data_IF_345177015939
#
_entry.id   IF_345177015939
#
_cell.length_a   1.000
_cell.length_b   1.000
_cell.length_c   1.000
_cell.angle_alpha   90.00
_cell.angle_beta   90.00
_cell.angle_gamma   90.00
#
_symmetry.space_group_name_H-M   'P 1'
#
loop_
_entity.id
_entity.type
_entity.pdbx_description
1 polymer ?
#
# COMPACT_ATOMS: atom_id res chain seq x y z
N UNK A 1 -3.13 17.25 35.35
CA UNK A 1 -2.33 15.89 35.86
C UNK A 1 -1.33 16.51 35.46
N UNK A 2 -0.07 16.59 36.05
CA UNK A 2 1.39 16.44 35.81
C UNK A 2 1.99 15.48 35.34
N UNK A 3 2.09 15.14 33.98
CA UNK A 3 3.42 14.32 32.86
C UNK A 3 4.64 13.93 34.14
N UNK A 4 4.03 12.79 34.88
CA UNK A 4 5.47 12.12 35.47
C UNK A 4 6.51 11.93 34.80
N UNK A 5 7.99 12.35 34.76
CA UNK A 5 9.46 12.68 33.87
C UNK A 5 9.47 11.18 33.97
N UNK A 6 9.48 10.39 32.41
CA UNK A 6 10.07 9.17 32.16
C UNK A 6 11.73 9.29 32.54
N UNK A 7 11.49 8.12 33.09
CA UNK A 7 12.66 7.50 33.47
C UNK A 7 13.77 7.12 32.60
N UNK A 8 14.89 7.84 32.87
CA UNK A 8 15.77 7.44 31.59
C UNK A 8 16.45 5.90 31.36
N UNK A 9 15.60 5.16 32.18
CA UNK A 9 15.90 3.48 31.57
C UNK A 9 14.91 3.11 31.26
N UNK A 10 13.45 3.67 31.19
CA UNK A 10 12.61 3.11 30.50
C UNK A 10 12.53 4.28 28.89
N UNK A 11 13.35 5.09 28.39
CA UNK A 11 13.53 6.18 27.40
C UNK A 11 15.05 5.17 26.39
N UNK A 12 15.47 4.26 27.45
CA UNK A 12 16.49 3.73 26.94
C UNK A 12 15.75 2.26 26.08
N UNK A 13 15.18 1.64 27.12
CA UNK A 13 14.33 0.45 26.93
C UNK A 13 13.04 0.63 25.51
N UNK A 14 12.57 1.84 25.86
CA UNK A 14 12.13 1.82 24.57
C UNK A 14 12.64 1.95 23.15
N UNK A 15 13.88 2.47 23.53
CA UNK A 15 14.65 2.29 22.52
C UNK A 15 15.12 1.63 22.06
N UNK A 16 15.61 0.42 22.72
CA UNK A 16 16.01 -1.02 22.20
C UNK A 16 14.68 -1.75 21.65
N UNK A 17 13.56 -1.25 22.13
CA UNK A 17 12.24 -2.03 21.74
C UNK A 17 12.02 -1.55 19.99
N UNK A 18 12.03 -0.34 19.84
CA UNK A 18 11.98 0.15 18.69
C UNK A 18 12.69 -0.66 17.20
N UNK A 19 13.82 -0.19 18.41
CA UNK A 19 15.47 -1.18 16.82
C UNK A 19 15.20 -2.55 16.73
N UNK A 20 15.23 -3.12 17.68
CA UNK A 20 14.43 -4.44 18.03
C UNK A 20 13.18 -4.91 17.05
N UNK A 21 12.31 -4.05 17.25
CA UNK A 21 10.77 -4.40 16.14
C UNK A 21 11.58 -4.09 14.86
N UNK A 22 12.29 -3.28 14.31
CA UNK A 22 12.91 -2.73 13.26
C UNK A 22 13.27 -4.12 12.54
N UNK A 23 14.61 -4.53 13.17
CA UNK A 23 15.03 -5.64 12.50
C UNK A 23 14.47 -6.69 12.97
N UNK A 24 13.46 -6.96 13.42
CA UNK A 24 12.34 -8.28 13.09
C UNK A 24 11.77 -8.04 11.70
N UNK A 25 11.38 -6.78 11.36
CA UNK A 25 10.23 -6.69 10.32
C UNK A 25 11.14 -6.58 8.96
N UNK A 26 12.34 -5.85 9.11
CA UNK A 26 13.43 -6.00 8.11
C UNK A 26 13.22 -8.01 8.01
N UNK A 27 13.91 -8.11 8.85
CA UNK A 27 14.24 -9.92 8.45
C UNK A 27 13.10 -10.58 8.04
N UNK A 28 11.80 -10.44 8.76
CA UNK A 28 10.39 -11.11 7.87
C UNK A 28 10.68 -10.57 6.55
N UNK A 29 10.70 -9.42 5.89
CA UNK A 29 10.62 -8.64 4.77
C UNK A 29 11.29 -9.25 3.86
N UNK A 30 12.60 -9.51 4.23
CA UNK A 30 13.91 -10.35 3.58
C UNK A 30 13.52 -12.33 3.60
N UNK A 31 13.11 -12.49 4.33
CA UNK A 31 12.74 -13.90 4.41
C UNK A 31 11.48 -14.43 3.29
N UNK A 32 10.33 -13.33 3.56
CA UNK A 32 9.51 -13.68 2.97
C UNK A 32 9.65 -13.37 0.94
N UNK A 33 10.35 -12.35 0.52
CA UNK A 33 10.75 -11.83 -0.78
C UNK A 33 12.03 -13.29 -0.99
N UNK A 34 12.81 -13.95 0.08
CA UNK A 34 13.41 -15.16 -0.45
C UNK A 34 12.69 -16.16 -0.73
N UNK A 35 11.60 -16.61 -0.09
CA UNK A 35 10.40 -17.55 0.09
C UNK A 35 9.75 -17.24 -0.89
N UNK A 36 9.25 -16.24 -1.68
CA UNK A 36 8.67 -15.82 -3.08
C UNK A 36 9.56 -16.16 -4.01
N UNK A 37 10.81 -15.59 -4.36
CA UNK A 37 11.70 -15.97 -5.24
C UNK A 37 11.96 -17.47 -5.89
N UNK A 38 12.12 -17.98 -4.02
CA UNK A 38 11.99 -19.50 -4.04
C UNK A 38 10.63 -20.26 -5.04
N UNK A 39 9.50 -19.76 -4.45
CA UNK A 39 8.30 -20.56 -5.30
C UNK A 39 8.19 -20.17 -6.81
N UNK A 40 8.49 -18.61 -7.33
CA UNK A 40 8.89 -18.52 -8.30
C UNK A 40 9.49 -19.58 -9.22
N UNK A 41 10.85 -19.87 -8.53
CA UNK A 41 11.62 -20.44 -8.99
C UNK A 41 11.01 -21.95 -9.40
N UNK A 42 10.22 -22.42 -8.65
CA UNK A 42 9.31 -23.61 -8.62
C UNK A 42 8.37 -23.66 -9.33
N UNK A 43 8.03 -22.56 -10.02
CA UNK A 43 6.45 -22.60 -10.80
C UNK A 43 5.72 -22.57 -9.56
N UNK A 44 5.39 -22.70 -8.39
CA UNK A 44 4.42 -22.17 -7.76
C UNK A 44 3.59 -21.21 -7.47
N UNK A 45 2.67 -21.11 -8.44
CA UNK A 45 2.18 -19.94 -8.03
C UNK A 45 1.39 -19.59 -7.31
N UNK A 46 0.95 -20.47 -6.58
CA UNK A 46 -0.24 -20.05 -5.14
C UNK A 46 0.64 -19.94 -4.32
N UNK A 47 1.97 -20.42 -3.80
CA UNK A 47 3.10 -19.91 -2.63
C UNK A 47 3.41 -18.76 -3.61
N UNK A 48 4.01 -17.98 -4.82
CA UNK A 48 4.35 -16.59 -5.19
C UNK A 48 2.68 -15.76 -4.56
N UNK A 49 1.71 -15.91 -4.70
CA UNK A 49 0.67 -15.12 -4.45
C UNK A 49 0.79 -14.83 -2.83
N UNK A 50 1.22 -15.98 -2.40
CA UNK A 50 1.25 -16.29 -1.13
C UNK A 50 2.31 -15.13 0.02
N UNK A 51 3.39 -15.64 -0.65
CA UNK A 51 4.36 -14.69 -0.37
C UNK A 51 4.73 -13.67 -0.79
N UNK A 52 3.81 -12.93 -1.91
CA UNK A 52 3.48 -11.89 -2.23
C UNK A 52 2.81 -10.65 -1.42
N UNK A 53 1.63 -11.80 -0.46
CA UNK A 53 0.47 -10.83 0.15
C UNK A 53 1.49 -10.46 1.72
N UNK A 54 2.41 -11.69 1.86
CA UNK A 54 3.08 -11.44 3.17
C UNK A 54 4.42 -10.62 3.37
N UNK A 55 4.82 -9.96 1.87
CA UNK A 55 5.79 -8.96 1.89
C UNK A 55 5.06 -7.48 1.88
N UNK A 56 3.83 -7.59 1.37
CA UNK A 56 2.65 -6.75 1.93
C UNK A 56 2.67 -6.12 3.31
N UNK A 57 1.96 -7.35 4.01
CA UNK A 57 1.52 -7.24 5.19
C UNK A 57 3.25 -6.57 6.10
N UNK A 58 4.48 -7.21 5.90
CA UNK A 58 5.94 -6.86 6.12
C UNK A 58 5.78 -5.23 6.26
N UNK A 59 6.13 -4.94 4.37
CA UNK A 59 6.02 -3.25 4.62
C UNK A 59 5.20 -2.16 5.12
N UNK A 60 3.43 -2.84 5.25
CA UNK A 60 2.73 -2.46 6.01
C UNK A 60 2.44 -2.16 7.24
N UNK A 61 3.37 -3.01 8.24
CA UNK A 61 4.28 -2.66 9.22
C UNK A 61 4.69 -2.38 9.56
N UNK A 62 5.90 -2.07 8.54
CA UNK A 62 6.68 -0.98 8.88
C UNK A 62 6.30 0.37 8.45
N UNK A 63 5.27 1.44 7.73
CA UNK A 63 3.98 2.05 7.71
C UNK A 63 4.17 2.52 8.71
N UNK A 64 2.97 1.29 9.49
CA UNK A 64 2.05 1.10 10.43
C UNK A 64 2.67 2.15 12.19
N UNK A 65 4.34 1.78 11.93
CA UNK A 65 5.22 2.31 12.94
C UNK A 65 5.21 3.32 13.12
N UNK A 66 6.16 3.71 11.59
CA UNK A 66 6.00 5.35 11.25
C UNK A 66 4.95 6.45 11.32
N UNK A 67 3.98 5.87 11.63
CA UNK A 67 2.89 6.57 11.75
C UNK A 67 2.47 7.24 13.05
N UNK A 68 1.15 8.21 13.08
CA UNK A 68 1.09 7.92 14.54
C UNK A 68 -0.17 6.88 14.62
N UNK A 69 -0.56 7.24 16.26
CA UNK A 69 -1.15 5.87 16.19
C UNK A 69 -2.79 6.08 15.77
N UNK A 70 -3.43 7.32 15.91
CA UNK A 70 -5.19 7.85 15.35
C UNK A 70 -4.72 7.04 13.48
N UNK A 71 -3.64 7.16 12.65
CA UNK A 71 -3.92 6.60 11.62
C UNK A 71 -3.57 5.17 11.21
N UNK A 72 -2.72 4.89 12.48
CA UNK A 72 -2.41 2.94 12.66
C UNK A 72 -3.54 2.16 11.84
N UNK A 73 -4.83 2.23 12.52
CA UNK A 73 -5.90 1.25 12.07
C UNK A 73 -5.89 1.32 10.89
N UNK A 74 -5.89 2.64 10.22
CA UNK A 74 -6.71 2.55 8.65
C UNK A 74 -5.72 2.09 8.01
N UNK A 75 -4.18 2.21 8.10
CA UNK A 75 -2.95 2.09 7.34
C UNK A 75 -3.35 0.32 7.47
N UNK A 76 -3.34 -0.35 8.59
CA UNK A 76 -3.50 -1.52 8.64
C UNK A 76 -4.49 -2.44 7.89
N UNK A 77 -5.87 -1.91 8.07
CA UNK A 77 -6.85 -2.08 7.10
C UNK A 77 -6.60 -2.15 5.67
N UNK A 78 -6.39 -1.15 5.44
CA UNK A 78 -5.75 -0.92 3.49
C UNK A 78 -4.38 -2.45 3.32
N UNK A 79 -3.55 -2.45 4.12
CA UNK A 79 -2.65 -3.43 3.97
C UNK A 79 -3.59 -4.88 4.05
N UNK A 80 -4.52 -4.82 4.82
CA UNK A 80 -4.72 -6.09 5.26
C UNK A 80 -5.89 -6.82 3.82
N UNK A 81 -7.03 -5.28 3.07
CA UNK A 81 -7.48 -5.46 2.04
C UNK A 81 -6.57 -5.77 0.81
N UNK A 82 -5.81 -5.19 0.63
CA UNK A 82 -4.83 -5.22 -0.39
C UNK A 82 -4.55 -6.52 -0.54
N UNK A 83 -3.59 -7.13 0.96
CA UNK A 83 -3.57 -8.73 1.28
C UNK A 83 -3.90 -9.88 0.44
N UNK A 84 -5.20 -9.64 0.43
CA UNK A 84 -6.84 -10.17 0.21
C UNK A 84 -6.60 -10.47 -0.80
N UNK A 85 -6.63 -8.86 -1.62
CA UNK A 85 -6.66 -8.68 -3.54
C UNK A 85 -5.55 -10.00 -4.20
N UNK A 86 -4.46 -10.05 -3.55
CA UNK A 86 -3.28 -10.46 -3.89
C UNK A 86 -3.49 -12.18 -3.59
N UNK A 87 -4.24 -12.25 -2.80
CA UNK A 87 -4.69 -13.63 -2.34
C UNK A 87 -5.33 -14.25 -3.49
N UNK A 88 -6.23 -13.30 -3.55
CA UNK A 88 -7.26 -13.49 -4.84
C UNK A 88 -7.16 -13.55 -6.07
N UNK A 89 -5.62 -13.30 -6.49
CA UNK A 89 -5.14 -13.60 -7.27
C UNK A 89 -4.97 -15.15 -7.78
N UNK A 90 -4.77 -15.94 -7.19
CA UNK A 90 -4.37 -16.90 -7.17
C UNK A 90 -6.24 -17.93 -7.65
N UNK A 91 -6.97 -17.44 -7.18
CA UNK A 91 -8.27 -17.72 -7.11
C UNK A 91 -8.50 -17.30 -8.81
N UNK A 92 -9.01 -16.29 -9.28
CA UNK A 92 -8.66 -16.09 -10.26
C UNK A 92 -7.79 -16.58 -11.86
N UNK A 93 -6.44 -17.09 -11.36
CA UNK A 93 -5.82 -18.19 -12.26
C UNK A 93 -6.32 -19.93 -12.30
N UNK A 94 -7.14 -19.92 -11.85
CA UNK A 94 -8.02 -21.19 -12.05
C UNK A 94 -8.97 -21.14 -12.22
N UNK A 95 -9.75 -19.49 -12.58
CA UNK A 95 -11.13 -19.69 -12.70
C UNK A 95 -11.46 -19.54 -14.14
N UNK A 96 -10.65 -18.43 -15.04
CA UNK A 96 -10.26 -18.26 -16.05
C UNK A 96 -9.82 -18.79 -17.12
N UNK A 97 -10.36 -19.29 -18.23
CA UNK A 97 -9.92 -19.49 -19.57
C UNK A 97 -8.90 -17.85 -19.31
N UNK A 98 -7.71 -18.37 -20.45
CA UNK A 98 -6.86 -16.90 -20.72
C UNK A 98 -7.44 -15.82 -21.83
N UNK A 99 -8.64 -16.08 -22.44
CA UNK A 99 -9.35 -15.08 -23.08
C UNK A 99 -10.19 -14.46 -22.03
N UNK A 100 -11.18 -15.18 -21.06
CA UNK A 100 -11.63 -14.51 -20.04
C UNK A 100 -10.47 -13.81 -19.04
N UNK A 101 -9.39 -13.87 -19.32
CA UNK A 101 -8.70 -13.40 -18.06
C UNK A 101 -8.19 -12.22 -18.48
N UNK A 102 -8.12 -12.29 -19.80
CA UNK A 102 -7.32 -10.94 -20.62
C UNK A 102 -8.50 -9.96 -21.20
N UNK A 103 -9.53 -10.54 -21.00
CA UNK A 103 -10.77 -9.88 -21.15
C UNK A 103 -10.92 -9.05 -19.98
N UNK A 104 -11.33 -9.63 -18.32
CA UNK A 104 -11.13 -9.33 -17.14
C UNK A 104 -10.30 -8.17 -17.02
N UNK A 105 -8.69 -8.32 -17.45
CA UNK A 105 -8.02 -6.97 -17.44
C UNK A 105 -8.23 -6.63 -17.80
N UNK A 106 -8.92 -6.00 -19.37
CA UNK A 106 -8.78 -5.03 -20.11
C UNK A 106 -9.99 -4.55 -19.46
N UNK A 107 -11.14 -4.91 -18.99
CA UNK A 107 -12.30 -4.36 -18.12
C UNK A 107 -12.00 -3.55 -17.20
N UNK A 108 -10.74 -4.17 -16.31
CA UNK A 108 -10.51 -3.48 -15.11
C UNK A 108 -9.55 -2.45 -15.35
N UNK A 109 -8.83 -2.23 -15.89
CA UNK A 109 -7.94 -1.38 -16.39
C UNK A 109 -8.59 -0.20 -17.30
N UNK A 110 -9.66 -0.53 -17.87
CA UNK A 110 -10.80 0.86 -18.55
C UNK A 110 -11.26 1.29 -17.08
N UNK A 111 -12.09 0.61 -16.33
CA UNK A 111 -12.38 0.91 -14.99
C UNK A 111 -11.36 2.06 -14.53
N UNK A 112 -10.29 2.19 -14.13
CA UNK A 112 -9.56 2.66 -13.56
C UNK A 112 -8.92 4.02 -13.95
N UNK A 113 -9.02 3.72 -15.67
CA UNK A 113 -8.80 4.80 -16.72
C UNK A 113 -9.93 5.97 -16.45
N UNK A 114 -11.17 5.28 -16.48
CA UNK A 114 -12.67 5.71 -16.20
C UNK A 114 -12.56 6.97 -14.87
N UNK A 115 -12.30 6.37 -13.37
CA UNK A 115 -12.20 6.77 -12.27
C UNK A 115 -10.99 7.70 -12.30
N UNK A 116 -10.37 7.54 -13.14
CA UNK A 116 -9.20 8.80 -13.28
C UNK A 116 -9.75 9.82 -13.87
N UNK A 117 -10.16 9.76 -14.94
CA UNK A 117 -10.95 10.61 -15.80
C UNK A 117 -12.10 11.39 -14.66
N UNK A 118 -12.52 10.86 -14.28
CA UNK A 118 -13.82 11.30 -13.07
C UNK A 118 -13.27 12.12 -12.34
N UNK A 119 -12.21 11.79 -10.86
CA UNK A 119 -10.95 12.42 -10.25
C UNK A 119 -11.01 14.29 -11.03
N UNK A 120 -10.05 13.77 -12.17
CA UNK A 120 -9.48 15.02 -12.97
C UNK A 120 -10.90 15.94 -13.43
N UNK A 121 -11.96 15.81 -13.69
CA UNK A 121 -13.31 16.41 -14.17
C UNK A 121 -13.47 17.31 -12.63
N UNK A 122 -13.70 16.04 -11.79
CA UNK A 122 -14.01 16.87 -10.55
C UNK A 122 -13.25 18.18 -10.21
N UNK A 123 -11.76 17.22 -9.98
CA UNK A 123 -11.16 18.97 -9.60
C UNK A 123 -11.23 19.78 -10.49
N UNK A 124 -10.84 19.98 -11.66
CA UNK A 124 -11.48 21.09 -12.76
C UNK A 124 -12.52 21.91 -12.22
N UNK A 125 -13.49 20.69 -12.17
CA UNK A 125 -14.67 21.91 -12.13
C UNK A 125 -14.85 22.59 -10.52
N UNK A 126 -14.13 21.85 -9.66
CA UNK A 126 -13.63 22.36 -8.21
C UNK A 126 -12.65 23.77 -8.04
N UNK A 127 -11.97 23.44 -8.92
CA UNK A 127 -10.65 24.83 -9.08
C UNK A 127 -11.26 25.64 -9.72
N UNK A 128 -12.35 25.43 -11.03
CA UNK A 128 -13.26 26.67 -11.36
C UNK A 128 -13.83 28.01 -10.69
N UNK A 129 -14.20 26.92 -9.51
CA UNK A 129 -15.39 27.60 -8.55
C UNK A 129 -15.05 27.87 -7.26
N UNK A 130 -13.28 27.22 -6.37
CA UNK A 130 -13.14 27.63 -5.64
C UNK A 130 -11.87 28.54 -5.42
N UNK A 131 -11.47 29.65 -5.59
CA UNK A 131 -9.90 29.91 -5.64
C UNK A 131 -9.14 28.81 -4.24
N UNK A 132 -9.48 29.34 -3.69
CA UNK A 132 -9.08 28.66 -2.10
C UNK A 132 -8.22 27.20 -2.32
N UNK A 133 -9.25 26.47 -2.94
CA UNK A 133 -9.14 24.93 -3.49
C UNK A 133 -8.07 24.93 -4.60
N UNK A 134 -7.83 26.27 -5.44
CA UNK A 134 -7.10 26.00 -6.62
C UNK A 134 -5.80 26.20 -5.75
N UNK A 135 -5.35 27.52 -5.11
CA UNK A 135 -4.62 27.31 -3.93
C UNK A 135 -3.56 25.93 -3.49
N UNK A 136 -4.74 25.38 -2.41
CA UNK A 136 -4.11 24.19 -1.95
C UNK A 136 -3.57 23.13 -2.92
N UNK A 137 -4.43 23.17 -4.01
CA UNK A 137 -4.58 21.98 -5.31
C UNK A 137 -2.95 22.01 -5.93
N UNK A 138 -2.73 23.51 -6.14
CA UNK A 138 -1.50 23.57 -7.06
C UNK A 138 -0.38 23.75 -5.95
N UNK A 139 -0.40 24.08 -5.07
CA UNK A 139 0.97 23.44 -3.53
C UNK A 139 0.62 21.82 -3.69
N UNK A 140 -0.18 20.73 -4.41
CA UNK A 140 -0.04 19.40 -4.32
C UNK A 140 1.00 18.43 -4.31
N UNK A 141 1.18 17.63 -3.52
CA UNK A 141 2.62 16.90 -3.77
C UNK A 141 1.60 15.44 -4.34
N UNK A 142 2.80 15.52 -5.45
CA UNK A 142 2.38 14.22 -6.40
C UNK A 142 3.49 13.22 -6.13
N UNK A 143 2.51 11.99 -6.63
CA UNK A 143 3.27 10.53 -6.43
C UNK A 143 3.36 9.72 -7.88
N UNK A 144 4.46 9.46 -8.35
CA UNK A 144 4.46 9.17 -9.36
C UNK A 144 4.77 7.63 -9.17
N UNK A 145 3.67 6.50 -9.70
CA UNK A 145 3.92 5.39 -9.77
C UNK A 145 5.16 4.95 -10.72
N UNK A 146 5.76 4.00 -10.51
CA UNK A 146 6.52 3.64 -10.93
C UNK A 146 6.54 2.47 -12.11
N UNK A 147 5.47 1.38 -11.50
CA UNK A 147 5.29 -0.12 -12.30
C UNK A 147 3.89 0.03 -12.80
N UNK A 148 3.04 0.98 -12.18
CA UNK A 148 1.58 0.62 -13.29
C UNK A 148 1.60 1.85 -13.91
N UNK A 149 0.54 1.29 -14.98
CA UNK A 149 0.27 2.52 -16.06
C UNK A 149 -0.82 2.97 -15.75
N UNK A 150 -1.63 2.36 -15.01
CA UNK A 150 -3.27 2.71 -14.90
C UNK A 150 -3.39 3.49 -13.91
N UNK A 151 -2.44 4.13 -12.57
CA UNK A 151 -2.84 5.15 -11.82
C UNK A 151 -1.85 6.05 -12.41
N UNK A 152 -2.44 7.52 -13.16
CA UNK A 152 -2.19 8.76 -13.47
C UNK A 152 -2.22 9.82 -12.19
N UNK A 153 -3.44 10.09 -11.16
CA UNK A 153 -3.87 11.05 -10.72
C UNK A 153 -3.56 10.58 -9.05
N UNK A 154 -2.35 10.36 -8.90
CA UNK A 154 -1.96 10.23 -6.95
C UNK A 154 -1.14 11.35 -6.83
N UNK A 155 -1.97 12.14 -5.99
CA UNK A 155 -1.27 13.26 -5.17
C UNK A 155 -2.42 13.36 -3.79
N UNK A 156 -1.89 14.29 -2.66
CA UNK A 156 -2.19 14.91 -1.74
C UNK A 156 -2.17 16.72 -1.63
N UNK A 157 -3.30 16.96 -0.88
CA UNK A 157 -2.89 18.41 -0.31
C UNK A 157 -2.24 18.73 0.62
N UNK A 158 -1.08 19.60 0.67
CA UNK A 158 -0.20 20.06 1.88
C UNK A 158 -0.84 21.26 2.55
#
# INVERSE_FOLDING_TARGET
MARMPVDPSSKEQLSGFEKQRSELLQAALVAETTAMAFATRRNDVRQVVDRSAAVLECMGGQIAVMVPAHVRASILRVISDAAKYIKGSATQMMMYSDDEADDALRETQVSVKDANASLDKNVSDVVEISPAFADLYSRREKYTTLTTTCLENLYWMK
#
